data_IF_022032116152
#
_entry.id   IF_022032116152
#
_cell.length_a   1.000
_cell.length_b   1.000
_cell.length_c   1.000
_cell.angle_alpha   90.00
_cell.angle_beta   90.00
_cell.angle_gamma   90.00
#
_symmetry.space_group_name_H-M   'P 1'
#
loop_
_entity.id
_entity.type
_entity.pdbx_description
1 polymer ?
#
# COMPACT_ATOMS: atom_id res chain seq x y z
N UNK A 1 5.87 -9.67 -4.74
CA UNK A 1 5.04 -11.04 -5.51
C UNK A 1 5.39 -11.81 -5.49
N UNK A 2 6.59 -12.18 -5.94
CA UNK A 2 7.26 -13.73 -5.55
C UNK A 2 6.89 -14.25 -4.36
N UNK A 3 6.46 -14.26 -3.12
CA UNK A 3 6.37 -14.60 -2.14
C UNK A 3 4.93 -14.82 -2.23
N UNK A 4 3.70 -13.59 -2.59
CA UNK A 4 2.33 -14.06 -2.81
C UNK A 4 2.13 -15.35 -3.93
N UNK A 5 2.94 -15.01 -4.62
CA UNK A 5 3.18 -16.31 -6.34
C UNK A 5 3.42 -18.10 -5.41
N UNK A 6 4.60 -17.91 -4.36
CA UNK A 6 4.91 -19.23 -3.53
C UNK A 6 3.62 -19.18 -2.12
N UNK A 7 3.11 -18.31 -1.90
CA UNK A 7 2.06 -18.36 -1.22
C UNK A 7 0.40 -19.21 -2.07
N UNK A 8 0.64 -18.90 -3.32
CA UNK A 8 -0.86 -18.81 -3.85
C UNK A 8 -0.40 -20.24 -4.51
N UNK A 9 0.51 -20.77 -4.71
CA UNK A 9 1.58 -22.22 -4.94
C UNK A 9 1.13 -23.37 -3.84
N UNK A 10 1.22 -23.00 -2.34
CA UNK A 10 1.08 -23.75 -1.15
C UNK A 10 -0.47 -24.16 -0.67
N UNK A 11 -0.69 -22.61 -0.99
CA UNK A 11 -2.44 -22.90 -0.68
C UNK A 11 -3.15 -23.62 -1.44
N UNK A 12 -2.80 -23.66 -2.97
CA UNK A 12 -3.51 -24.49 -3.81
C UNK A 12 -3.38 -26.02 -3.96
N UNK A 13 -2.14 -26.02 -3.83
CA UNK A 13 -1.41 -27.64 -3.21
C UNK A 13 -2.47 -28.05 -1.66
N UNK A 14 -2.32 -27.22 -1.00
CA UNK A 14 -3.32 -27.55 0.48
C UNK A 14 -5.07 -27.76 0.07
N UNK A 15 -5.28 -27.02 -0.89
CA UNK A 15 -6.75 -27.22 -0.99
C UNK A 15 -7.01 -28.38 -1.73
N UNK A 16 -5.74 -28.75 -2.72
CA UNK A 16 -5.92 -30.10 -3.08
C UNK A 16 -5.94 -31.31 -2.12
N UNK A 17 -5.44 -31.52 -1.10
CA UNK A 17 -5.59 -32.18 -0.17
C UNK A 17 -6.73 -32.00 0.96
N UNK A 18 -7.35 -30.99 1.23
CA UNK A 18 -8.32 -30.57 1.51
C UNK A 18 -9.05 -29.04 1.13
N UNK A 19 -9.84 -29.55 0.07
CA UNK A 19 -10.97 -28.76 -0.67
C UNK A 19 -11.72 -27.83 0.15
N UNK A 20 -12.44 -28.53 1.81
CA UNK A 20 -13.37 -27.74 2.22
C UNK A 20 -12.74 -26.98 3.20
N UNK A 21 -11.65 -26.89 3.59
CA UNK A 21 -11.41 -25.96 4.04
C UNK A 21 -10.99 -24.38 3.92
N UNK A 22 -12.32 -23.38 4.17
CA UNK A 22 -12.26 -22.22 4.43
C UNK A 22 -10.91 -21.15 4.34
N UNK A 23 -10.16 -21.89 5.47
CA UNK A 23 -9.01 -21.04 5.89
C UNK A 23 -7.91 -20.83 4.55
N UNK A 24 -7.73 -22.57 4.08
CA UNK A 24 -6.59 -22.35 2.73
C UNK A 24 -7.38 -21.40 1.67
N UNK A 25 -8.63 -21.55 1.19
CA UNK A 25 -9.47 -20.51 0.41
C UNK A 25 -9.34 -18.99 0.76
N UNK A 26 -9.66 -18.92 1.90
CA UNK A 26 -9.39 -17.29 2.72
C UNK A 26 -7.68 -16.53 1.92
N UNK A 27 -6.86 -17.65 2.49
CA UNK A 27 -5.81 -17.31 2.21
C UNK A 27 -5.05 -17.40 0.89
N UNK A 28 -5.94 -18.06 -0.33
CA UNK A 28 -5.25 -17.65 -1.61
C UNK A 28 -5.91 -16.80 -2.22
N UNK A 29 -7.40 -16.72 -1.92
CA UNK A 29 -7.90 -15.17 -2.46
C UNK A 29 -8.01 -13.97 -1.73
N UNK A 30 -7.11 -13.97 -0.36
CA UNK A 30 -6.31 -12.52 -0.55
C UNK A 30 -5.02 -12.62 -1.06
N UNK A 31 -3.82 -13.96 -1.40
CA UNK A 31 -3.14 -13.52 -2.39
C UNK A 31 -3.47 -13.18 -3.53
N UNK A 32 -4.27 -13.80 -4.52
CA UNK A 32 -4.81 -13.11 -5.67
C UNK A 32 -5.38 -11.85 -5.53
N UNK A 33 -6.00 -11.39 -4.46
CA UNK A 33 -6.56 -9.73 -3.96
C UNK A 33 -5.53 -9.01 -4.39
N UNK A 34 -4.24 -9.28 -3.89
CA UNK A 34 -2.82 -8.63 -3.54
C UNK A 34 -2.65 -8.94 -5.11
N UNK A 35 -2.47 -10.09 -5.77
CA UNK A 35 -2.11 -10.23 -6.91
C UNK A 35 -2.71 -9.31 -8.28
N UNK A 36 -4.24 -8.51 -7.57
CA UNK A 36 -5.20 -8.07 -8.56
C UNK A 36 -5.42 -9.27 -9.32
N UNK A 37 -6.04 -10.10 -9.12
CA UNK A 37 -6.59 -11.74 -9.96
C UNK A 37 -7.59 -11.57 -9.47
N UNK A 38 -8.83 -10.56 -9.49
CA UNK A 38 -10.10 -10.37 -8.79
C UNK A 38 -10.78 -11.97 -9.27
N UNK A 39 -11.51 -12.50 -10.20
CA UNK A 39 -11.47 -13.36 -10.86
C UNK A 39 -11.44 -14.21 -10.19
N UNK A 40 -10.37 -14.94 -9.69
CA UNK A 40 -9.91 -15.86 -9.17
C UNK A 40 -10.24 -15.43 -7.57
N UNK A 41 -10.27 -14.53 -7.23
CA UNK A 41 -10.55 -14.15 -5.76
C UNK A 41 -12.21 -14.31 -5.70
N UNK A 42 -13.06 -14.08 -6.58
CA UNK A 42 -14.58 -14.17 -6.88
C UNK A 42 -14.83 -16.01 -6.52
N UNK A 43 -13.99 -16.79 -7.26
CA UNK A 43 -14.11 -18.00 -7.21
C UNK A 43 -14.21 -18.66 -5.65
N UNK A 44 -12.98 -18.44 -5.47
CA UNK A 44 -12.38 -18.84 -4.28
C UNK A 44 -13.23 -18.40 -2.99
N UNK A 45 -13.28 -17.02 -2.78
CA UNK A 45 -14.86 -16.66 -2.19
C UNK A 45 -16.33 -16.98 -2.54
N UNK A 46 -16.37 -17.88 -3.63
CA UNK A 46 -17.71 -18.46 -4.11
C UNK A 46 -17.94 -19.94 -2.99
N UNK A 47 -16.61 -20.22 -3.53
CA UNK A 47 -16.51 -21.74 -3.06
C UNK A 47 -16.78 -21.46 -1.38
N UNK A 48 -15.71 -20.36 -0.40
CA UNK A 48 -16.03 -20.18 0.78
C UNK A 48 -17.50 -19.99 1.27
N UNK A 49 -18.51 -19.23 0.20
CA UNK A 49 -19.71 -19.02 0.77
C UNK A 49 -20.93 -20.66 0.59
N UNK A 50 -20.46 -20.91 -0.38
CA UNK A 50 -20.87 -22.19 -0.59
C UNK A 50 -21.10 -22.87 0.75
N UNK A 51 -19.72 -23.20 1.42
CA UNK A 51 -19.08 -24.02 2.10
C UNK A 51 -19.46 -23.51 4.24
N UNK A 52 -19.66 -22.00 3.91
CA UNK A 52 -20.16 -21.26 5.25
C UNK A 52 -20.61 -20.46 4.65
N UNK A 53 -22.11 -19.93 4.67
CA UNK A 53 -23.21 -18.73 4.11
C UNK A 53 -22.93 -17.64 5.06
N UNK A 54 -22.23 -18.15 6.50
CA UNK A 54 -22.30 -16.94 7.77
C UNK A 54 -21.01 -16.49 7.70
N UNK A 55 -19.86 -16.50 6.64
CA UNK A 55 -18.29 -16.16 6.72
C UNK A 55 -18.14 -14.96 6.70
N UNK A 56 -18.71 -14.08 7.51
CA UNK A 56 -18.38 -12.50 7.38
C UNK A 56 -16.96 -12.12 6.73
N UNK A 57 -16.06 -12.56 6.70
CA UNK A 57 -14.81 -12.37 5.59
C UNK A 57 -15.17 -12.57 4.52
N UNK A 58 -15.87 -13.49 3.97
CA UNK A 58 -15.91 -13.80 2.82
C UNK A 58 -16.87 -12.72 2.23
N UNK A 59 -18.02 -11.79 2.66
CA UNK A 59 -18.58 -11.10 2.25
C UNK A 59 -17.77 -10.03 2.12
N UNK A 60 -16.75 -9.21 3.07
CA UNK A 60 -16.04 -8.02 3.45
C UNK A 60 -15.30 -8.13 1.87
N UNK A 61 -14.28 -9.50 1.71
CA UNK A 61 -13.82 -9.84 0.38
C UNK A 61 -14.28 -9.10 -0.80
N UNK A 62 -15.80 -9.97 -0.98
CA UNK A 62 -16.56 -9.46 -2.10
C UNK A 62 -16.68 -8.43 -2.46
N UNK A 63 -16.90 -7.72 -0.88
CA UNK A 63 -17.52 -6.16 -1.53
C UNK A 63 -16.18 -5.54 -2.10
N UNK A 64 -15.33 -5.95 -0.88
CA UNK A 64 -14.27 -5.09 -1.46
C UNK A 64 -13.43 -5.23 -3.18
N UNK A 65 -13.98 -6.81 -3.64
CA UNK A 65 -13.21 -7.12 -4.66
C UNK A 65 -14.01 -6.44 -5.99
N UNK A 66 -15.69 -6.17 -5.63
CA UNK A 66 -16.72 -5.80 -6.32
C UNK A 66 -16.37 -4.32 -6.47
N UNK A 67 -15.76 -3.54 -5.26
CA UNK A 67 -15.55 -1.81 -5.44
C UNK A 67 -14.43 -1.80 -6.34
N UNK A 68 -13.39 -2.28 -6.07
CA UNK A 68 -12.09 -2.52 -7.05
C UNK A 68 -12.18 -2.72 -8.28
N UNK A 69 -13.25 -3.74 -8.86
CA UNK A 69 -13.66 -3.73 -9.81
C UNK A 69 -14.70 -2.70 -10.74
N UNK A 70 -14.57 -1.31 -9.78
CA UNK A 70 -16.11 -0.74 -9.86
C UNK A 70 -17.15 -0.67 -10.40
N UNK A 71 -17.69 -2.35 -9.95
CA UNK A 71 -19.12 -2.73 -9.57
C UNK A 71 -19.94 -2.54 -8.12
N UNK A 72 -20.04 -1.06 -8.45
CA UNK A 72 -20.56 -0.22 -7.01
C UNK A 72 -21.96 -1.00 -6.41
N UNK A 73 -22.47 -1.67 -7.05
CA UNK A 73 -23.89 -2.23 -7.14
C UNK A 73 -23.55 -3.79 -6.04
N UNK A 74 -23.02 -4.17 -6.68
CA UNK A 74 -22.72 -5.44 -6.45
C UNK A 74 -22.05 -5.66 -4.85
N UNK A 75 -20.97 -4.47 -4.82
CA UNK A 75 -20.01 -4.15 -3.91
C UNK A 75 -20.76 -3.61 -2.65
N UNK A 76 -22.06 -2.49 -2.69
CA UNK A 76 -23.29 -2.36 -1.62
C UNK A 76 -24.29 -3.84 -0.93
N UNK A 77 -24.18 -4.90 -2.17
CA UNK A 77 -25.11 -5.42 -1.70
C UNK A 77 -24.39 -6.99 -0.85
N UNK A 78 -23.07 -6.91 -1.19
CA UNK A 78 -22.25 -7.41 -0.59
C UNK A 78 -21.49 -7.12 0.79
N UNK A 79 -21.65 -6.00 1.06
CA UNK A 79 -21.70 -4.86 2.51
C UNK A 79 -22.09 -4.93 2.93
N UNK A 80 -23.92 -5.61 2.72
CA UNK A 80 -25.07 -5.19 4.11
C UNK A 80 -24.73 -6.60 4.26
N UNK A 81 -24.48 -7.56 3.48
CA UNK A 81 -24.52 -9.03 4.03
C UNK A 81 -23.13 -8.79 4.88
N UNK A 82 -22.39 -8.38 4.87
CA UNK A 82 -21.00 -8.49 5.87
C UNK A 82 -21.50 -7.73 7.07
N UNK A 83 -22.09 -6.55 7.17
CA UNK A 83 -22.90 -5.92 8.29
C UNK A 83 -24.07 -6.46 9.05
N UNK A 84 -24.79 -7.42 8.18
CA UNK A 84 -25.58 -8.03 9.17
C UNK A 84 -25.11 -9.39 9.79
N UNK A 85 -23.52 -9.60 9.54
CA UNK A 85 -23.11 -11.20 9.86
C UNK A 85 -21.84 -10.29 10.95
N UNK A 86 -21.90 -9.03 11.18
CA UNK A 86 -21.21 -8.27 11.61
C UNK A 86 -20.87 -8.52 13.42
N UNK A 87 -19.64 -9.11 14.32
CA UNK A 87 -19.50 -9.18 15.08
C UNK A 87 -18.79 -7.75 15.85
N UNK A 88 -19.37 -7.30 16.87
CA UNK A 88 -18.63 -6.30 17.17
C UNK A 88 -17.58 -6.28 18.25
N UNK A 89 -17.22 -7.40 18.43
CA UNK A 89 -16.19 -7.77 19.43
C UNK A 89 -15.35 -7.34 19.08
N UNK A 90 -14.28 -7.59 18.00
CA UNK A 90 -13.08 -7.66 17.55
C UNK A 90 -12.93 -6.31 17.24
N UNK A 91 -11.66 -5.48 16.57
CA UNK A 91 -10.93 -4.08 16.28
C UNK A 91 -11.13 -4.22 14.94
N UNK A 92 -10.78 -5.37 14.05
CA UNK A 92 -10.26 -5.80 13.13
C UNK A 92 -11.60 -6.02 12.32
N UNK A 93 -12.93 -6.47 12.73
CA UNK A 93 -13.93 -6.53 12.41
C UNK A 93 -14.41 -4.81 12.17
N UNK A 94 -14.14 -4.18 13.14
CA UNK A 94 -14.67 -2.59 13.27
C UNK A 94 -13.88 -1.85 12.38
N UNK A 95 -12.52 -1.95 12.01
CA UNK A 95 -11.75 -1.49 11.22
C UNK A 95 -12.14 -1.82 9.37
N UNK A 96 -12.24 -3.31 9.63
CA UNK A 96 -13.11 -3.78 8.08
C UNK A 96 -14.30 -3.04 8.20
N UNK A 97 -14.83 -2.77 8.44
CA UNK A 97 -16.43 -2.18 8.37
C UNK A 97 -16.42 -0.61 8.24
N UNK A 98 -15.33 0.15 9.03
CA UNK A 98 -14.86 1.56 8.79
C UNK A 98 -14.19 1.55 6.99
N UNK A 99 -13.77 0.53 6.94
CA UNK A 99 -12.80 0.90 5.27
C UNK A 99 -13.97 0.77 4.71
N UNK A 100 -14.84 -0.41 4.56
CA UNK A 100 -16.08 -0.38 3.58
C UNK A 100 -16.88 0.98 3.59
N UNK A 101 -17.27 1.12 5.26
CA UNK A 101 -18.11 2.18 5.01
C UNK A 101 -17.54 3.66 4.74
N UNK A 102 -16.29 4.37 4.45
CA UNK A 102 -15.17 4.70 3.82
C UNK A 102 -15.40 4.70 2.10
N UNK A 103 -15.05 3.74 1.77
CA UNK A 103 -15.09 2.99 0.20
C UNK A 103 -16.32 3.85 -0.39
N UNK A 104 -17.42 3.18 0.29
CA UNK A 104 -18.91 3.04 -0.67
C UNK A 104 -19.38 4.70 -0.31
N UNK A 105 -18.68 5.51 0.88
CA UNK A 105 -19.05 6.81 1.15
C UNK A 105 -18.31 8.04 0.74
N UNK A 106 -17.28 7.99 0.28
CA UNK A 106 -16.43 9.01 -0.62
C UNK A 106 -16.66 10.03 -0.38
N UNK A 107 -17.91 10.33 -1.40
CA UNK A 107 -18.46 11.49 -1.60
C UNK A 107 -19.35 12.11 -0.56
N UNK A 108 -20.06 11.28 0.61
CA UNK A 108 -20.77 12.05 1.66
C UNK A 108 -19.78 12.37 2.74
N UNK A 109 -19.70 13.80 2.63
CA UNK A 109 -19.16 14.65 4.31
C UNK A 109 -19.59 14.43 5.67
N UNK A 110 -21.23 13.96 5.65
CA UNK A 110 -22.30 13.69 6.81
C UNK A 110 -21.77 12.02 7.08
N UNK A 111 -21.51 11.12 6.50
CA UNK A 111 -21.05 10.10 6.99
C UNK A 111 -19.41 9.66 6.63
N UNK A 112 -19.11 10.77 6.14
CA UNK A 112 -17.71 10.87 6.37
C UNK A 112 -17.34 11.26 7.97
N UNK A 113 -18.34 11.95 8.82
CA UNK A 113 -17.99 12.37 10.14
C UNK A 113 -18.63 12.07 10.92
N UNK A 114 -18.95 11.05 10.52
CA UNK A 114 -20.29 10.05 11.33
C UNK A 114 -18.96 8.75 10.95
N UNK A 115 -18.73 8.35 10.73
CA UNK A 115 -17.30 7.24 10.16
C UNK A 115 -16.01 7.90 11.62
N UNK A 116 -16.33 9.00 11.36
CA UNK A 116 -14.87 9.42 11.92
C UNK A 116 -14.87 9.55 13.37
N UNK A 117 -16.14 10.16 14.14
CA UNK A 117 -16.85 10.29 15.53
C UNK A 117 -16.91 8.33 16.19
N UNK A 118 -17.28 7.52 15.00
CA UNK A 118 -17.24 6.48 15.48
C UNK A 118 -15.62 5.54 15.51
N UNK A 119 -14.50 6.11 14.89
CA UNK A 119 -13.39 5.74 14.81
C UNK A 119 -12.73 6.42 16.07
N UNK A 120 -12.37 7.62 16.72
CA UNK A 120 -12.61 8.28 17.60
C UNK A 120 -12.68 7.97 19.19
N UNK A 121 -14.15 7.30 18.89
CA UNK A 121 -14.23 6.65 20.28
C UNK A 121 -13.55 5.18 20.85
N UNK A 122 -12.69 4.40 20.13
CA UNK A 122 -11.84 3.62 20.40
C UNK A 122 -10.51 3.79 21.00
N UNK A 123 -10.94 3.47 22.10
CA UNK A 123 -9.45 3.38 23.20
C UNK A 123 -8.23 3.48 22.94
N UNK A 124 -7.90 3.07 21.69
CA UNK A 124 -6.54 2.65 21.56
C UNK A 124 -6.65 2.52 19.60
N UNK A 125 -6.94 3.74 18.98
CA UNK A 125 -6.52 3.69 17.93
C UNK A 125 -4.87 4.15 17.59
N UNK A 126 -3.86 4.40 18.61
CA UNK A 126 -2.82 4.45 18.24
C UNK A 126 -2.36 3.42 18.16
N UNK A 127 -2.51 2.41 18.68
CA UNK A 127 -1.78 0.96 18.05
C UNK A 127 -2.26 0.47 16.69
N UNK A 128 -3.30 0.81 16.02
CA UNK A 128 -3.86 0.18 14.88
C UNK A 128 -3.87 1.31 13.90
N UNK A 129 -2.53 1.23 13.15
CA UNK A 129 -1.95 1.57 11.99
C UNK A 129 -3.28 1.41 10.71
N UNK A 130 -4.51 0.39 10.53
CA UNK A 130 -5.08 0.46 10.13
C UNK A 130 -6.40 1.69 10.10
N UNK A 131 -6.81 1.46 11.53
CA UNK A 131 -7.50 2.75 11.89
C UNK A 131 -7.28 4.25 12.14
N UNK A 132 -5.74 4.39 11.98
CA UNK A 132 -5.11 5.50 11.62
C UNK A 132 -5.32 5.84 9.94
N UNK A 133 -4.61 5.50 9.07
CA UNK A 133 -4.91 5.07 7.83
C UNK A 133 -6.54 5.39 7.04
N UNK A 134 -7.52 4.77 7.97
CA UNK A 134 -8.70 4.94 7.24
C UNK A 134 -9.31 6.24 8.12
N UNK A 135 -8.81 6.92 8.97
CA UNK A 135 -8.81 8.21 9.93
C UNK A 135 -8.41 9.04 8.92
N UNK A 136 -6.67 9.12 8.66
CA UNK A 136 -6.38 9.55 7.72
C UNK A 136 -6.75 10.23 6.20
N UNK A 137 -7.05 8.84 5.52
CA UNK A 137 -7.89 9.37 4.41
C UNK A 137 -9.72 10.01 4.15
N UNK A 138 -10.15 10.18 5.90
CA UNK A 138 -11.45 10.59 5.85
C UNK A 138 -11.11 11.86 5.94
N UNK A 139 -9.98 12.54 6.80
CA UNK A 139 -9.78 13.97 6.83
C UNK A 139 -8.96 14.57 5.73
N UNK A 140 -8.48 13.72 4.58
CA UNK A 140 -8.19 13.87 3.59
C UNK A 140 -9.19 14.46 2.69
N UNK A 141 -10.07 13.68 2.47
CA UNK A 141 -11.41 13.76 1.48
C UNK A 141 -12.31 15.47 2.48
N UNK A 142 -12.21 15.30 3.33
CA UNK A 142 -13.00 16.51 4.60
C UNK A 142 -11.60 17.68 4.41
N UNK A 143 -10.39 17.71 3.90
CA UNK A 143 -9.55 18.63 3.79
C UNK A 143 -9.02 19.10 5.49
N UNK A 144 -8.97 18.42 6.06
CA UNK A 144 -8.83 18.56 7.52
C UNK A 144 -7.11 18.20 7.71
N UNK A 145 -6.71 19.58 7.47
CA UNK A 145 -5.33 19.54 7.12
C UNK A 145 -4.16 18.91 8.69
N UNK A 146 -4.90 19.70 9.78
CA UNK A 146 -4.37 19.92 11.02
C UNK A 146 -4.36 17.70 11.44
N UNK A 147 -5.70 17.67 11.08
CA UNK A 147 -6.08 16.14 11.78
C UNK A 147 -4.93 15.24 10.94
N UNK A 148 -4.57 15.01 9.36
CA UNK A 148 -3.81 14.75 8.37
C UNK A 148 -2.30 14.86 8.91
N UNK A 149 -1.92 15.95 9.34
CA UNK A 149 -0.60 15.70 10.06
C UNK A 149 -0.29 15.02 11.11
N UNK A 150 -1.36 14.84 12.55
CA UNK A 150 -1.55 13.84 13.82
C UNK A 150 -1.67 12.39 13.12
N UNK A 151 -2.38 12.27 12.24
CA UNK A 151 -2.26 10.71 11.77
C UNK A 151 -1.29 10.62 11.22
N UNK A 152 -0.79 11.28 10.18
CA UNK A 152 1.10 10.99 9.28
C UNK A 152 1.88 10.41 10.91
N UNK A 153 1.60 11.49 11.04
CA UNK A 153 2.93 11.54 12.44
C UNK A 153 2.55 10.61 13.54
N UNK A 154 1.03 9.78 13.46
CA UNK A 154 1.26 8.38 14.04
C UNK A 154 1.21 7.51 13.22
N UNK A 155 1.36 7.13 12.18
CA UNK A 155 1.91 6.49 11.14
C UNK A 155 3.53 5.92 11.21
N UNK A 156 4.25 7.21 10.94
CA UNK A 156 5.43 7.42 10.72
C UNK A 156 6.39 7.39 12.07
N UNK A 157 5.73 7.67 12.91
CA UNK A 157 6.53 8.31 14.04
C UNK A 157 6.45 7.82 15.24
N UNK A 158 7.10 6.58 15.44
CA UNK A 158 6.97 6.04 16.64
C UNK A 158 8.47 6.26 16.63
N UNK A 159 9.08 8.00 17.08
CA UNK A 159 10.02 8.39 17.96
C UNK A 159 9.40 10.06 17.78
N UNK A 160 8.89 10.65 19.17
CA UNK A 160 8.95 11.61 19.54
C UNK A 160 9.02 13.32 18.42
N UNK A 161 8.06 13.81 17.91
CA UNK A 161 8.06 15.13 18.85
C UNK A 161 6.46 15.75 18.32
N UNK A 162 5.48 15.93 18.94
CA UNK A 162 4.77 17.07 19.48
C UNK A 162 5.31 17.96 19.38
N UNK A 163 5.27 19.05 18.91
CA UNK A 163 5.00 20.42 19.34
C UNK A 163 5.55 21.44 18.00
N UNK A 164 4.38 22.61 17.92
CA UNK A 164 4.18 23.86 17.58
C UNK A 164 3.58 24.53 15.89
N UNK A 165 3.54 25.52 16.32
CA UNK A 165 1.66 26.16 15.38
C UNK A 165 2.05 27.00 14.62
N UNK A 166 1.50 26.79 13.14
CA UNK A 166 0.99 27.89 12.13
C UNK A 166 2.14 28.64 11.44
N UNK A 167 1.56 29.32 10.19
CA UNK A 167 0.46 29.48 9.18
C UNK A 167 0.50 29.02 7.79
N UNK A 168 -0.41 28.17 7.29
CA UNK A 168 -0.47 28.15 5.70
C UNK A 168 -0.47 29.70 5.12
N UNK A 169 1.20 30.01 4.63
CA UNK A 169 1.21 31.06 3.64
C UNK A 169 2.79 31.87 3.51
N UNK A 170 3.29 30.02 3.18
CA UNK A 170 4.29 30.11 1.61
C UNK A 170 4.48 29.25 0.95
N UNK A 171 3.72 29.42 -0.24
CA UNK A 171 3.98 28.49 -1.25
C UNK A 171 5.82 28.47 -1.86
N UNK A 172 6.04 27.51 -1.60
CA UNK A 172 7.39 27.17 -2.56
C UNK A 172 7.42 27.50 -3.68
N UNK A 173 6.81 28.18 -4.43
CA UNK A 173 7.08 28.49 -5.75
C UNK A 173 8.54 27.75 -6.41
N UNK A 174 9.21 28.04 -6.01
CA UNK A 174 10.71 27.65 -6.54
C UNK A 174 10.59 25.49 -6.34
N UNK A 175 9.80 25.26 -5.34
CA UNK A 175 9.79 24.03 -5.25
C UNK A 175 8.74 23.54 -6.02
N UNK A 176 7.88 24.41 -6.42
CA UNK A 176 6.71 23.72 -7.37
C UNK A 176 5.27 23.51 -6.15
N UNK A 177 5.96 23.08 -5.21
CA UNK A 177 4.89 22.91 -3.79
C UNK A 177 3.73 24.00 -3.27
N UNK A 178 2.75 23.53 -3.81
CA UNK A 178 1.06 24.53 -3.89
C UNK A 178 0.21 24.05 -2.96
N UNK A 179 0.80 23.06 -2.33
CA UNK A 179 -0.35 22.74 -1.05
C UNK A 179 0.40 22.08 0.38
N UNK A 180 -0.17 22.81 1.37
CA UNK A 180 0.27 22.00 2.78
C UNK A 180 0.51 21.04 3.07
N UNK A 181 0.13 19.98 2.13
CA UNK A 181 0.16 18.76 2.79
C UNK A 181 1.53 18.21 2.04
N UNK A 182 1.66 18.42 0.83
CA UNK A 182 3.10 18.59 -0.32
C UNK A 182 4.05 19.18 0.62
N UNK A 183 3.83 20.39 1.69
CA UNK A 183 5.00 20.87 2.08
C UNK A 183 5.41 20.46 3.43
N UNK A 184 4.32 19.76 4.18
CA UNK A 184 4.69 19.45 5.05
C UNK A 184 5.38 17.74 5.52
N UNK A 185 5.16 17.23 3.92
CA UNK A 185 5.87 15.95 3.37
C UNK A 185 7.21 15.90 3.33
N UNK A 186 7.77 17.39 2.53
CA UNK A 186 8.78 17.31 2.46
C UNK A 186 9.85 17.85 3.66
N UNK A 187 8.99 19.16 3.79
CA UNK A 187 9.50 19.81 5.02
C UNK A 187 9.84 18.70 6.77
N UNK A 188 8.90 17.72 6.72
CA UNK A 188 9.25 16.81 8.03
C UNK A 188 9.37 15.19 7.75
N UNK A 189 8.98 14.37 6.12
CA UNK A 189 9.56 13.50 6.30
C UNK A 189 10.28 13.31 4.62
N UNK A 190 10.99 14.70 4.46
CA UNK A 190 11.59 14.41 2.96
C UNK A 190 11.47 13.88 1.80
N UNK A 191 9.99 13.82 1.89
CA UNK A 191 9.28 13.05 0.57
C UNK A 191 8.76 14.42 -0.25
N UNK A 192 9.41 14.15 -1.54
CA UNK A 192 9.06 14.99 -2.78
C UNK A 192 8.58 14.39 -3.80
N UNK A 193 7.05 14.95 -3.77
CA UNK A 193 5.52 14.08 -4.46
C UNK A 193 6.11 15.22 -5.90
N UNK A 194 6.16 13.83 -7.41
CA UNK A 194 6.28 14.69 -8.54
C UNK A 194 4.97 15.32 -9.35
N UNK A 195 4.02 14.78 -8.55
CA UNK A 195 3.09 15.71 -8.87
C UNK A 195 3.31 17.55 -8.78
N UNK A 196 4.03 17.66 -8.02
CA UNK A 196 4.78 19.21 -7.59
C UNK A 196 5.41 19.65 -8.83
N UNK A 197 6.22 19.16 -9.80
CA UNK A 197 6.73 19.47 -10.84
C UNK A 197 5.96 19.98 -11.77
N UNK A 198 4.42 19.60 -12.00
CA UNK A 198 3.34 20.20 -12.86
C UNK A 198 3.55 21.69 -12.94
N UNK A 199 3.59 22.22 -11.42
CA UNK A 199 3.84 23.53 -11.15
C UNK A 199 4.69 24.56 -11.68
N UNK A 200 5.71 23.87 -11.85
CA UNK A 200 7.05 24.20 -12.54
C UNK A 200 7.16 24.09 -14.15
N UNK A 201 6.49 23.07 -14.75
CA UNK A 201 6.84 23.08 -16.14
C UNK A 201 5.33 22.31 -16.50
N UNK A 202 4.39 23.30 -16.77
CA UNK A 202 2.91 22.94 -17.41
C UNK A 202 3.04 21.57 -18.81
N UNK A 203 4.11 21.83 -19.28
CA UNK A 203 4.16 20.60 -20.46
C UNK A 203 3.54 19.17 -19.65
N UNK A 204 4.27 19.02 -18.09
CA UNK A 204 4.09 17.85 -17.19
C UNK A 204 2.45 17.39 -16.99
N UNK A 205 1.32 18.17 -17.27
CA UNK A 205 -0.10 18.18 -17.11
C UNK A 205 -0.41 16.79 -17.93
N UNK A 206 0.35 16.41 -19.52
CA UNK A 206 -0.30 15.51 -20.22
C UNK A 206 0.31 14.10 -19.49
N UNK A 207 0.99 14.16 -18.75
CA UNK A 207 1.76 13.07 -18.03
C UNK A 207 1.13 12.70 -16.77
N UNK A 208 0.04 13.42 -16.22
CA UNK A 208 -0.55 13.48 -14.96
C UNK A 208 -1.22 12.30 -14.97
N UNK A 209 -1.91 11.91 -14.16
CA UNK A 209 -3.08 10.96 -14.06
C UNK A 209 -3.11 10.63 -12.24
N UNK A 210 -4.40 10.26 -12.31
CA UNK A 210 -4.93 10.22 -10.89
C UNK A 210 -4.77 8.45 -10.24
N UNK A 211 -3.83 8.21 -8.85
CA UNK A 211 -3.78 7.33 -8.43
C UNK A 211 -3.91 7.17 -7.35
N UNK A 212 -4.94 6.21 -6.85
CA UNK A 212 -5.70 6.09 -5.34
C UNK A 212 -4.50 5.73 -4.40
N UNK A 213 -3.88 4.82 -4.88
CA UNK A 213 -2.43 4.36 -4.41
C UNK A 213 -1.24 5.42 -4.07
N UNK A 214 -1.71 6.56 -4.54
CA UNK A 214 -0.49 8.15 -4.59
C UNK A 214 -0.65 8.83 -3.13
N UNK A 215 0.25 9.11 -2.01
CA UNK A 215 -1.01 9.74 -1.35
C UNK A 215 -0.79 11.19 -1.41
N UNK A 216 -0.80 11.61 -3.01
CA UNK A 216 -0.74 12.74 -3.22
C UNK A 216 -1.84 12.64 -4.04
N UNK A 217 -2.72 11.46 -4.83
CA UNK A 217 -3.46 11.28 -5.39
C UNK A 217 -2.92 11.32 -6.83
N UNK A 218 -1.84 11.87 -7.24
CA UNK A 218 -0.98 11.92 -8.31
C UNK A 218 -0.47 11.76 -9.21
N UNK A 219 -0.04 11.12 -9.82
CA UNK A 219 1.18 10.61 -10.39
C UNK A 219 1.94 10.67 -11.54
N UNK A 220 3.31 11.08 -11.97
CA UNK A 220 3.70 10.95 -13.77
C UNK A 220 3.92 9.68 -13.67
N UNK A 221 2.99 9.82 -15.14
CA UNK A 221 2.48 8.74 -16.16
C UNK A 221 3.53 9.31 -17.40
N UNK A 222 4.60 8.91 -17.85
CA UNK A 222 4.80 9.25 -19.48
C UNK A 222 4.19 8.48 -20.77
N UNK A 223 3.07 7.51 -20.37
CA UNK A 223 2.15 7.13 -21.09
C UNK A 223 3.15 6.05 -22.31
N UNK A 224 4.33 5.80 -22.05
CA UNK A 224 5.53 4.76 -23.32
C UNK A 224 5.73 6.50 -23.89
N UNK A 225 6.12 7.07 -23.95
CA UNK A 225 6.74 8.27 -24.27
C UNK A 225 8.10 8.64 -24.01
N UNK A 226 9.26 9.16 -23.98
CA UNK A 226 10.51 9.42 -23.25
C UNK A 226 10.10 10.83 -22.68
N UNK A 227 10.71 10.54 -21.55
CA UNK A 227 10.62 11.73 -20.25
C UNK A 227 11.62 11.74 -19.32
N UNK A 228 11.73 12.81 -19.64
CA UNK A 228 13.04 13.43 -18.66
C UNK A 228 12.50 14.49 -17.89
N UNK A 229 12.19 13.99 -16.36
CA UNK A 229 12.00 14.77 -15.66
C UNK A 229 13.29 15.29 -14.52
N UNK A 230 13.57 16.66 -14.32
CA UNK A 230 14.16 18.07 -13.63
C UNK A 230 13.43 18.15 -12.83
N UNK A 231 14.31 17.52 -11.17
CA UNK A 231 13.63 18.11 -10.10
C UNK A 231 14.09 19.48 -9.85
N UNK A 232 13.69 20.29 -9.14
CA UNK A 232 14.25 21.89 -8.89
C UNK A 232 15.87 21.19 -7.14
N UNK A 233 16.57 22.13 -7.34
CA UNK A 233 17.49 21.64 -6.16
C UNK A 233 17.12 21.56 -5.02
N UNK A 234 16.96 20.21 -4.06
CA UNK A 234 16.52 19.62 -2.96
C UNK A 234 17.29 20.43 -1.47
N UNK A 235 17.31 21.29 -1.15
CA UNK A 235 18.27 21.71 0.04
C UNK A 235 17.58 21.14 1.85
N UNK A 236 18.38 20.14 2.05
CA UNK A 236 18.39 20.06 3.11
C UNK A 236 19.63 19.24 4.06
N UNK A 237 20.04 19.35 5.25
CA UNK A 237 21.03 18.83 5.58
C UNK A 237 20.85 16.98 5.67
N UNK A 238 21.32 16.40 4.67
CA UNK A 238 20.88 14.96 3.77
C UNK A 238 22.14 14.46 4.65
N UNK A 239 22.40 14.37 6.39
CA UNK A 239 23.65 13.64 6.28
C UNK A 239 22.87 11.65 6.44
N UNK A 240 23.69 11.02 5.64
CA UNK A 240 23.42 9.36 5.61
C UNK A 240 22.31 8.73 5.17
N UNK A 241 21.46 9.65 4.66
CA UNK A 241 20.34 9.57 3.73
C UNK A 241 21.02 8.64 2.45
N UNK A 242 19.68 8.05 2.19
CA UNK A 242 19.79 6.96 0.40
C UNK A 242 18.60 7.64 -0.22
N UNK A 243 18.71 7.77 -1.52
CA UNK A 243 17.39 8.14 -2.83
C UNK A 243 16.38 7.27 -2.65
N UNK A 244 15.46 7.25 -2.26
CA UNK A 244 14.70 6.29 -2.29
C UNK A 244 13.53 7.03 -3.58
N UNK A 245 13.31 6.15 -4.64
CA UNK A 245 12.26 6.74 -5.96
C UNK A 245 11.12 4.97 -5.88
N UNK A 246 10.03 6.23 -5.37
CA UNK A 246 8.46 5.43 -5.42
C UNK A 246 7.81 5.20 -6.39
N UNK A 247 8.48 3.77 -7.44
CA UNK A 247 8.28 3.89 -8.42
C UNK A 247 7.24 2.30 -8.88
N UNK A 248 6.33 2.60 -10.22
CA UNK A 248 5.50 1.30 -10.13
C UNK A 248 5.57 1.13 -12.06
N UNK A 249 6.97 -0.20 -12.51
CA UNK A 249 6.70 -0.60 -13.63
C UNK A 249 6.09 -1.77 -14.53
N UNK A 250 5.03 -1.30 -14.88
CA UNK A 250 3.50 -1.64 -15.30
C UNK A 250 3.72 -2.94 -16.59
N UNK A 251 5.12 -2.77 -17.29
CA UNK A 251 5.22 -3.56 -18.52
C UNK A 251 6.77 -2.95 -19.44
N UNK A 252 7.52 -3.58 -19.87
CA UNK A 252 8.49 -3.69 -21.08
C UNK A 252 8.20 -4.08 -22.00
N UNK A 253 8.02 -2.46 -23.30
CA UNK A 253 7.54 -2.43 -24.21
C UNK A 253 8.50 -3.53 -25.36
N UNK A 254 10.03 -2.66 -25.43
CA UNK A 254 10.80 -2.82 -26.10
C UNK A 254 12.01 -3.09 -25.15
N UNK A 255 13.03 -3.82 -25.90
CA UNK A 255 14.14 -4.89 -25.30
C UNK A 255 15.26 -3.86 -25.04
N UNK A 256 15.31 -2.97 -25.47
CA UNK A 256 16.19 -1.75 -25.66
C UNK A 256 15.88 -0.86 -24.32
N UNK A 257 15.10 -1.12 -23.32
CA UNK A 257 14.67 -0.21 -22.23
C UNK A 257 15.41 0.23 -21.51
N UNK A 258 15.42 1.23 -20.71
CA UNK A 258 16.34 2.30 -19.89
C UNK A 258 15.50 3.30 -19.10
N UNK A 259 16.26 3.18 -17.81
CA UNK A 259 15.54 4.18 -16.83
C UNK A 259 17.44 4.70 -15.96
N UNK A 260 17.26 5.96 -16.21
CA UNK A 260 18.52 6.60 -15.88
C UNK A 260 17.80 7.53 -14.45
N UNK A 261 18.97 7.44 -13.55
CA UNK A 261 18.83 8.46 -12.24
C UNK A 261 19.80 9.12 -12.32
N UNK A 262 19.85 10.51 -12.36
CA UNK A 262 20.87 11.30 -12.39
C UNK A 262 20.61 11.87 -11.02
N UNK A 263 22.03 12.35 -10.30
CA UNK A 263 22.29 12.92 -8.98
C UNK A 263 23.03 14.09 -9.76
N UNK A 264 23.00 15.15 -9.54
CA UNK A 264 24.22 16.39 -9.34
C UNK A 264 24.08 17.38 -8.05
N UNK A 265 25.29 17.22 -8.17
CA UNK A 265 25.86 18.33 -6.84
C UNK A 265 26.69 19.42 -7.36
N UNK A 266 27.62 20.12 -6.12
CA UNK A 266 28.23 21.21 -6.60
C UNK A 266 29.35 21.05 -7.30
N UNK A 267 29.82 19.84 -7.43
CA UNK A 267 30.96 19.46 -7.80
C UNK A 267 31.30 17.86 -9.02
N UNK A 268 30.04 17.57 -8.29
CA UNK A 268 29.95 15.92 -9.06
C UNK A 268 28.73 15.68 -9.47
N UNK A 269 28.70 14.60 -10.81
CA UNK A 269 27.30 14.54 -11.24
C UNK A 269 27.44 12.47 -11.01
N UNK A 270 26.76 11.76 -10.68
CA UNK A 270 26.41 10.66 -10.25
C UNK A 270 25.39 9.78 -11.32
N UNK A 271 25.68 9.20 -11.89
CA UNK A 271 24.33 8.34 -12.71
C UNK A 271 23.88 7.01 -12.22
N UNK A 272 23.16 6.68 -12.46
CA UNK A 272 22.54 5.07 -11.94
C UNK A 272 21.53 4.24 -13.03
N UNK A 273 22.07 3.75 -13.66
CA UNK A 273 21.46 2.71 -15.06
C UNK A 273 20.54 1.54 -14.88
N UNK A 274 19.24 1.84 -14.68
CA UNK A 274 18.53 0.43 -15.00
C UNK A 274 18.86 -0.04 -16.64
N UNK A 275 19.27 -0.85 -17.22
CA UNK A 275 18.84 -1.73 -18.51
C UNK A 275 18.14 -3.21 -18.32
N UNK A 276 17.67 -3.30 -18.99
CA UNK A 276 16.22 -4.06 -19.47
C UNK A 276 16.43 -5.13 -18.28
N UNK A 277 17.77 -6.47 -17.98
CA UNK A 277 17.65 -6.90 -17.24
C UNK A 277 17.40 -6.70 -15.56
N UNK A 278 17.77 -5.35 -15.29
CA UNK A 278 17.53 -4.97 -13.90
C UNK A 278 16.11 -4.14 -13.91
N UNK A 279 15.29 -3.70 -15.19
CA UNK A 279 14.25 -3.66 -15.08
C UNK A 279 13.13 -4.77 -14.80
N UNK A 280 13.65 -6.10 -15.63
CA UNK A 280 12.81 -7.03 -15.40
C UNK A 280 12.52 -7.58 -14.12
N UNK A 281 13.20 -7.05 -13.20
CA UNK A 281 13.53 -7.42 -11.78
C UNK A 281 11.89 -6.74 -10.80
N UNK A 282 11.77 -5.74 -11.37
CA UNK A 282 10.96 -4.67 -10.78
C UNK A 282 9.26 -4.73 -11.69
N UNK A 283 9.29 -5.11 -13.01
CA UNK A 283 8.62 -5.25 -13.61
C UNK A 283 7.14 -5.72 -13.33
N UNK A 284 6.57 -5.31 -12.97
CA UNK A 284 4.94 -6.20 -12.53
C UNK A 284 4.52 -6.12 -11.12
N UNK A 285 5.70 -5.77 -10.32
CA UNK A 285 6.29 -5.81 -9.11
C UNK A 285 4.55 -4.94 -8.43
N UNK A 286 4.25 -3.97 -9.16
CA UNK A 286 3.01 -2.88 -8.32
C UNK A 286 3.64 -1.54 -7.72
N UNK A 287 3.58 -1.02 -6.78
CA UNK A 287 4.32 -0.02 -6.03
C UNK A 287 5.07 -0.39 -5.42
N UNK A 288 6.32 -0.07 -5.78
CA UNK A 288 7.52 -0.03 -4.99
C UNK A 288 8.68 1.05 -4.94
N UNK A 289 9.46 1.23 -3.47
CA UNK A 289 10.46 2.32 -3.34
C UNK A 289 12.04 1.59 -4.02
N UNK A 290 11.94 2.09 -4.67
CA UNK A 290 13.80 1.83 -5.46
C UNK A 290 14.74 2.49 -4.93
N UNK A 291 15.73 1.90 -3.49
CA UNK A 291 16.56 2.58 -3.02
C UNK A 291 18.32 2.47 -4.12
N UNK A 292 18.57 3.64 -4.07
CA UNK A 292 19.47 3.75 -5.20
C UNK A 292 20.73 3.30 -4.36
N UNK A 293 21.74 2.64 -4.75
CA UNK A 293 23.16 2.22 -3.97
C UNK A 293 24.40 3.44 -4.02
N UNK A 294 23.39 4.99 -3.75
CA UNK A 294 24.44 5.71 -3.81
C UNK A 294 24.41 6.34 -2.54
N UNK A 295 25.54 6.71 -1.55
CA UNK A 295 25.63 7.78 -0.32
C UNK A 295 25.63 9.01 -0.47
N UNK A 296 24.85 9.54 -0.11
CA UNK A 296 24.97 11.12 -0.23
C UNK A 296 25.46 11.83 1.04
N UNK A 297 26.51 12.91 0.94
CA UNK A 297 27.04 13.92 1.92
C UNK A 297 27.01 14.92 2.01
N UNK A 298 26.00 15.40 1.50
CA UNK A 298 26.08 16.84 0.44
C UNK A 298 24.05 17.14 1.08
N UNK A 299 24.20 18.41 1.00
CA UNK A 299 23.36 19.15 1.31
C UNK A 299 22.20 20.12 0.61
N UNK A 300 23.07 20.18 -1.24
CA UNK A 300 22.19 20.79 -2.17
C UNK A 300 22.05 19.42 -2.98
N UNK A 301 21.07 18.80 -3.58
CA UNK A 301 20.82 17.96 -4.81
C UNK A 301 20.51 18.12 -5.70
N UNK A 302 20.58 18.26 -6.62
CA UNK A 302 19.47 18.06 -7.81
C UNK A 302 19.59 16.64 -8.37
N UNK A 303 18.21 16.10 -8.38
CA UNK A 303 18.02 15.04 -8.64
C UNK A 303 17.07 15.19 -10.25
N UNK A 304 17.22 14.03 -11.02
CA UNK A 304 16.89 13.90 -12.53
C UNK A 304 16.36 12.37 -12.63
N UNK A 305 15.49 12.12 -13.62
CA UNK A 305 15.31 10.75 -13.79
C UNK A 305 15.19 11.03 -15.41
N UNK A 306 15.58 9.91 -16.42
CA UNK A 306 15.43 9.96 -17.82
C UNK A 306 14.79 8.71 -17.91
N UNK A 307 13.37 8.33 -18.74
CA UNK A 307 12.54 7.09 -19.09
C UNK A 307 12.94 7.06 -20.40
N UNK A 308 13.47 5.67 -21.27
CA UNK A 308 12.61 6.10 -22.57
C UNK A 308 11.34 5.00 -22.62
N UNK A 309 11.30 5.63 -23.88
CA UNK A 309 9.92 5.29 -24.47
C UNK A 309 9.05 4.09 -24.50
N UNK A 310 10.13 3.02 -24.11
CA UNK A 310 10.11 1.48 -24.17
C UNK A 310 9.39 0.94 -22.61
N UNK A 311 8.97 1.81 -21.86
CA UNK A 311 8.61 0.97 -20.82
C UNK A 311 6.98 1.81 -20.17
N UNK A 312 6.58 1.15 -19.50
CA UNK A 312 5.16 1.41 -19.14
C UNK A 312 5.25 1.64 -17.89
N UNK A 313 5.63 2.92 -17.06
CA UNK A 313 6.18 3.11 -15.72
C UNK A 313 5.35 4.51 -15.04
N UNK A 314 4.92 4.13 -13.54
CA UNK A 314 4.39 5.48 -13.08
C UNK A 314 5.35 6.28 -11.81
N UNK A 315 5.37 7.00 -11.64
CA UNK A 315 6.22 8.07 -10.47
C UNK A 315 5.31 8.57 -9.68
N UNK A 316 5.53 8.19 -8.67
CA UNK A 316 5.08 9.39 -6.89
C UNK A 316 5.72 9.68 -6.79
N UNK A 317 6.76 9.81 -5.81
CA UNK A 317 7.67 10.43 -5.58
C UNK A 317 9.30 10.22 -4.98
N UNK A 318 10.35 10.97 -4.71
CA UNK A 318 11.34 10.96 -4.20
C UNK A 318 11.42 10.99 -2.84
N UNK A 319 11.83 10.28 -2.00
CA UNK A 319 12.25 10.68 -0.68
C UNK A 319 13.73 10.60 -0.24
N UNK A 320 14.18 11.08 0.58
CA UNK A 320 15.30 10.66 1.66
C UNK A 320 15.39 9.97 2.64
N UNK A 321 16.02 8.84 2.72
CA UNK A 321 16.03 7.43 3.83
C UNK A 321 16.73 6.78 3.56
N UNK A 322 16.72 5.61 4.51
CA UNK A 322 17.37 4.09 4.74
C UNK A 322 16.06 2.81 4.86
N UNK A 323 16.15 2.26 3.79
CA UNK A 323 15.71 1.07 3.40
C UNK A 323 16.20 -0.16 4.04
N UNK A 324 15.83 -1.17 4.53
CA UNK A 324 16.63 -2.75 4.41
C UNK A 324 17.11 -3.13 3.28
N UNK A 325 16.29 -3.29 2.34
CA UNK A 325 16.10 -3.93 1.37
C UNK A 325 16.46 -2.16 -0.34
N UNK A 326 17.19 -2.86 -1.50
CA UNK A 326 17.20 -2.46 -2.48
C UNK A 326 15.88 -1.74 -2.81
N UNK A 327 14.80 -3.10 -3.02
CA UNK A 327 13.58 -3.23 -3.24
C UNK A 327 12.70 -3.23 -2.64
N UNK A 328 12.07 -2.31 -1.76
CA UNK A 328 11.25 -2.22 -0.65
C UNK A 328 9.67 -2.44 -1.79
N UNK A 329 8.88 -3.79 -1.48
CA UNK A 329 7.61 -3.75 -2.28
C UNK A 329 6.64 -2.57 -1.33
N UNK A 330 5.69 -1.40 -1.87
CA UNK A 330 5.25 -1.04 -1.09
C UNK A 330 3.37 -2.00 -1.42
N UNK A 331 3.12 -2.65 0.04
CA UNK A 331 1.85 -2.99 -0.60
C UNK A 331 0.83 -1.89 -0.59
N UNK A 332 0.09 -1.90 -2.07
CA UNK A 332 -1.02 -1.43 -2.20
C UNK A 332 -1.53 -0.48 -0.54
N UNK A 333 -2.05 0.77 -0.46
CA UNK A 333 -2.98 1.53 -0.07
C UNK A 333 -4.11 0.66 0.55
N UNK A 334 -4.62 0.17 -0.80
CA UNK A 334 -5.55 -1.15 -0.25
C UNK A 334 -4.93 -2.48 0.27
N UNK A 335 -3.86 -3.04 0.34
CA UNK A 335 -3.27 -3.94 0.72
C UNK A 335 -2.57 -3.48 2.58
N UNK A 336 -2.51 -2.35 2.36
CA UNK A 336 -1.89 -1.75 3.73
C UNK A 336 -3.35 -1.91 4.55
N UNK A 337 -4.66 -2.43 4.10
CA UNK A 337 -5.72 -2.63 5.06
C UNK A 337 -5.57 -4.44 5.48
N UNK A 338 -4.96 -4.96 4.94
CA UNK A 338 -4.41 -6.28 5.34
C UNK A 338 -3.17 -6.37 6.19
N UNK A 339 -2.98 -6.13 7.64
CA UNK A 339 -2.23 -6.20 8.42
C UNK A 339 -2.00 -7.87 8.55
N UNK A 340 -1.49 -8.57 7.44
CA UNK A 340 -1.65 -9.74 7.46
C UNK A 340 -0.81 -10.91 8.84
N UNK A 341 -0.19 -9.72 9.11
CA UNK A 341 0.39 -10.96 10.53
C UNK A 341 -0.53 -10.04 11.65
N UNK A 342 -1.40 -9.29 11.80
CA UNK A 342 -2.42 -9.23 12.89
C UNK A 342 -3.50 -10.17 12.15
N UNK A 343 -3.69 -10.63 11.51
CA UNK A 343 -4.78 -11.51 10.65
C UNK A 343 -4.01 -12.78 11.14
N UNK A 344 -3.10 -13.07 11.14
CA UNK A 344 -2.05 -14.35 11.74
C UNK A 344 -1.08 -14.11 12.51
N UNK A 345 -1.16 -14.03 13.94
CA UNK A 345 -0.28 -13.92 14.79
C UNK A 345 0.77 -15.31 15.00
N UNK A 346 0.37 -16.33 14.33
CA UNK A 346 0.72 -17.35 14.88
C UNK A 346 0.74 -18.08 13.06
N UNK A 347 2.12 -17.90 11.86
CA UNK A 347 2.46 -19.00 11.04
C UNK A 347 4.01 -19.13 12.01
N UNK A 348 4.23 -19.86 12.95
CA UNK A 348 5.42 -20.24 13.65
C UNK A 348 6.68 -20.27 12.31
N UNK A 349 7.60 -19.79 12.85
CA UNK A 349 8.70 -19.86 12.31
C UNK A 349 9.53 -21.24 11.57
N UNK A 350 8.79 -22.02 12.65
CA UNK A 350 8.68 -23.89 12.49
C UNK A 350 8.76 -24.14 11.68
N UNK A 351 7.36 -24.20 10.73
CA UNK A 351 6.98 -24.27 9.28
C UNK A 351 8.20 -24.51 8.44
N UNK A 352 9.23 -24.02 8.37
CA UNK A 352 10.03 -23.86 6.71
C UNK A 352 10.38 -25.11 6.30
N UNK A 353 10.84 -26.09 7.33
CA UNK A 353 11.89 -26.92 7.36
C UNK A 353 11.08 -28.16 7.56
N UNK A 354 10.14 -28.42 8.10
CA UNK A 354 10.02 -29.67 8.67
C UNK A 354 8.40 -30.19 7.90
N UNK A 355 8.49 -30.89 7.09
CA UNK A 355 7.54 -32.27 6.36
C UNK A 355 7.20 -33.05 7.86
N UNK A 356 6.11 -32.76 8.36
CA UNK A 356 5.13 -33.79 9.40
C UNK A 356 4.76 -34.67 8.08
N UNK A 357 4.98 -35.90 8.23
CA UNK A 357 4.35 -36.91 7.67
C UNK A 357 2.48 -36.64 8.48
N UNK A 358 1.85 -37.39 7.64
CA UNK A 358 0.11 -37.26 7.45
C UNK A 358 -0.27 -37.46 9.05
N UNK A 359 0.51 -38.64 9.63
CA UNK A 359 0.38 -39.75 10.64
C UNK A 359 0.31 -38.71 11.84
N UNK A 360 1.50 -37.89 11.73
CA UNK A 360 1.85 -36.90 13.39
C UNK A 360 0.54 -35.42 13.20
N UNK A 361 0.14 -35.69 12.38
CA UNK A 361 -1.12 -34.89 12.73
C UNK A 361 -2.27 -35.15 13.14
N UNK A 362 -2.67 -36.43 12.48
CA UNK A 362 -3.70 -37.29 13.15
C UNK A 362 -4.01 -37.47 14.27
N UNK A 363 -2.63 -37.30 14.91
CA UNK A 363 -2.40 -37.96 16.67
C UNK A 363 -2.50 -37.08 17.59
N UNK A 364 -3.08 -35.40 16.71
CA UNK A 364 -2.64 -34.19 17.77
C UNK A 364 -4.38 -33.71 18.30
N UNK A 365 -5.34 -34.63 18.61
CA UNK A 365 -5.93 -34.64 19.20
C UNK A 365 -7.40 -33.72 19.03
N UNK A 366 -8.14 -35.03 18.56
CA UNK A 366 -9.76 -34.10 18.95
C UNK A 366 -10.58 -33.97 20.57
N UNK A 367 -11.01 -32.96 20.31
CA UNK A 367 -10.98 -32.75 21.72
C UNK A 367 -11.89 -33.32 22.40
N UNK A 368 -13.24 -34.49 21.49
CA UNK A 368 -13.96 -35.23 21.80
C UNK A 368 -13.69 -36.74 22.26
N UNK A 369 -11.84 -36.95 22.33
CA UNK A 369 -11.40 -37.87 22.76
C UNK A 369 -11.44 -37.62 24.56
N UNK A 370 -10.55 -36.43 24.56
CA UNK A 370 -10.37 -36.29 26.10
C UNK A 370 -12.12 -36.14 27.30
N UNK A 371 -13.09 -36.13 26.13
CA UNK A 371 -13.98 -35.96 27.03
C UNK A 371 -14.68 -37.12 27.07
N UNK A 372 -14.57 -38.29 26.97
CA UNK A 372 -14.65 -39.69 26.42
C UNK A 372 -14.43 -40.25 27.49
N UNK A 373 -13.11 -39.93 28.30
CA UNK A 373 -12.15 -40.87 29.06
C UNK A 373 -12.30 -40.33 30.63
N UNK A 374 -13.19 -39.32 31.03
CA UNK A 374 -13.33 -38.57 31.92
C UNK A 374 -14.46 -38.94 33.09
N UNK A 375 -14.63 -40.39 32.95
CA UNK A 375 -15.73 -41.46 33.69
C UNK A 375 -14.98 -42.14 34.39
#
# INVERSE_FOLDING_TARGET
>A
MEQYNKAILYFTKANIIDPENTHNLNKRAIAYYILQDYDKVLLDLDKIIQLDPLNSLAHYFRSLTYYTKKDINNAVIEFKKYKELFDFNDILSKTQLFHLEYLLNKNNSTELNNILTKINQISNIKGNKLLLLIRCKIHMELKMHHEIKIDLDLLYLSKECIVDFWPLSVVNNKLGIVNGFSKHMYEKSLVYFMSNLVNLDNQLHQFQENDINSLSEKVINPKNEKLYLNLPILNKHIYNFKIIWKINVKEILHKECLIKFIIKNDSEQQEHILKHEDVLKIVGLGWIEYQLPINIYECEIQLSIEINGSINMQIDYVRFGSNNEMITCIPNMGDLLLDFHKICPNVPETFKDKYFSRIEMENLLELKDIINNLK
#
